data_IF_685727944831
#
_entry.id   IF_685727944831
#
_cell.length_a   1.000
_cell.length_b   1.000
_cell.length_c   1.000
_cell.angle_alpha   90.00
_cell.angle_beta   90.00
_cell.angle_gamma   90.00
#
_symmetry.space_group_name_H-M   'P 1'
#
loop_
_entity.id
_entity.type
_entity.pdbx_description
1 polymer ?
#
# COMPACT_ATOMS: atom_id res chain seq x y z
N UNK A 1 52.56 1.92 36.27
CA UNK A 1 51.10 2.28 36.69
C UNK A 1 50.82 3.15 35.65
N UNK A 2 49.37 2.52 34.40
CA UNK A 2 48.48 3.18 33.48
C UNK A 2 47.64 2.75 32.86
N UNK A 3 46.49 3.50 33.65
CA UNK A 3 45.38 2.81 33.78
C UNK A 3 44.90 3.04 32.25
N UNK A 4 44.11 1.43 31.69
CA UNK A 4 43.82 1.40 30.30
C UNK A 4 42.42 2.07 30.50
N UNK A 5 41.54 2.96 29.90
CA UNK A 5 40.34 3.08 30.23
C UNK A 5 39.69 2.51 29.17
N UNK A 6 39.18 1.58 29.27
CA UNK A 6 38.14 0.58 28.77
C UNK A 6 36.82 1.93 28.47
N UNK A 7 37.37 2.35 26.92
CA UNK A 7 35.54 2.58 26.28
C UNK A 7 34.55 1.40 26.29
N UNK A 8 34.03 1.62 27.04
CA UNK A 8 33.13 0.90 26.58
C UNK A 8 32.10 0.62 25.16
N UNK A 9 32.34 0.30 24.34
CA UNK A 9 31.78 0.12 23.28
C UNK A 9 29.85 -0.15 23.25
N UNK A 10 29.28 1.06 23.61
CA UNK A 10 27.73 0.81 22.84
C UNK A 10 27.65 -0.22 22.20
N UNK A 11 27.25 -1.39 22.36
CA UNK A 11 26.62 -2.29 21.40
C UNK A 11 25.20 -2.21 21.30
N UNK A 12 24.88 -2.10 20.00
CA UNK A 12 23.21 -1.28 19.68
C UNK A 12 22.54 -3.15 20.05
N UNK A 13 22.16 -3.26 21.13
CA UNK A 13 21.14 -4.01 21.59
C UNK A 13 19.76 -3.44 21.29
N UNK A 14 19.70 -3.05 19.93
CA UNK A 14 18.50 -2.34 19.58
C UNK A 14 17.87 -3.54 18.85
N UNK A 15 16.76 -4.12 19.57
CA UNK A 15 16.01 -5.15 19.38
C UNK A 15 14.60 -4.74 18.78
N UNK A 16 14.48 -4.92 17.46
CA UNK A 16 13.91 -3.65 16.67
C UNK A 16 12.33 -3.44 17.50
N UNK A 17 12.07 -2.55 18.52
CA UNK A 17 10.61 -2.83 19.05
C UNK A 17 8.97 -2.27 18.04
N UNK A 18 8.17 -3.28 18.72
CA UNK A 18 7.20 -3.18 17.73
C UNK A 18 6.41 -2.06 18.03
N UNK A 19 6.05 -0.92 17.37
CA UNK A 19 5.42 0.45 17.54
C UNK A 19 3.95 0.14 17.18
N UNK A 20 3.25 0.48 17.57
CA UNK A 20 1.57 1.04 17.20
C UNK A 20 1.86 2.60 15.73
N UNK A 21 0.78 2.29 14.96
CA UNK A 21 0.75 3.02 13.89
C UNK A 21 0.40 4.62 14.31
N UNK A 22 -0.77 4.35 15.14
CA UNK A 22 -1.17 5.68 16.12
C UNK A 22 0.43 6.28 16.98
N UNK A 23 1.25 5.79 17.24
CA UNK A 23 2.38 6.16 17.94
C UNK A 23 3.60 7.11 17.03
N UNK A 24 3.64 6.74 15.31
CA UNK A 24 3.99 7.05 14.29
C UNK A 24 3.04 7.61 13.01
N UNK A 25 2.58 8.47 13.55
CA UNK A 25 1.59 8.86 12.10
C UNK A 25 2.62 9.67 11.57
N UNK A 26 3.95 10.14 11.37
CA UNK A 26 4.40 10.79 10.66
C UNK A 26 5.68 9.71 10.12
N UNK A 27 5.52 8.48 10.52
CA UNK A 27 6.30 7.50 9.81
C UNK A 27 5.99 7.21 7.81
N UNK A 28 7.25 7.12 7.12
CA UNK A 28 6.33 7.01 5.85
C UNK A 28 5.50 5.32 5.74
N UNK A 29 5.60 4.75 6.25
CA UNK A 29 4.95 3.45 5.68
C UNK A 29 3.36 3.92 6.94
N UNK A 30 3.25 4.51 7.48
CA UNK A 30 2.07 4.90 8.44
C UNK A 30 0.79 5.82 7.26
N UNK A 31 1.90 6.87 6.76
CA UNK A 31 1.41 7.89 5.94
C UNK A 31 1.35 7.39 5.00
N UNK A 32 1.72 6.72 4.11
CA UNK A 32 1.54 5.93 2.86
C UNK A 32 0.54 5.25 2.89
N UNK A 33 0.05 4.70 4.12
CA UNK A 33 -0.62 3.37 4.34
C UNK A 33 -2.19 4.31 4.44
N UNK A 34 -2.13 5.39 5.22
CA UNK A 34 -3.43 6.48 5.01
C UNK A 34 -3.95 7.11 3.98
N UNK A 35 -2.90 7.40 3.33
CA UNK A 35 -3.03 7.67 1.85
C UNK A 35 -3.95 6.67 1.06
N UNK A 36 -3.67 5.59 1.38
CA UNK A 36 -3.76 4.26 0.58
C UNK A 36 -5.48 3.93 1.00
N UNK A 37 -5.62 4.69 2.09
CA UNK A 37 -7.10 4.28 2.64
C UNK A 37 -7.84 5.59 2.25
N UNK A 38 -7.70 6.50 2.02
CA UNK A 38 -7.72 7.84 1.84
C UNK A 38 -8.63 7.22 -0.03
N UNK A 39 -7.52 7.01 -0.70
CA UNK A 39 -7.49 6.75 -2.22
C UNK A 39 -8.18 5.57 -2.65
N UNK A 40 -7.99 4.52 -2.00
CA UNK A 40 -8.84 3.01 -2.17
C UNK A 40 -10.10 3.35 -1.51
N UNK A 41 -10.90 3.84 -0.54
CA UNK A 41 -11.92 4.48 -0.01
C UNK A 41 -12.94 5.06 -1.29
N UNK A 42 -12.22 6.08 -1.69
CA UNK A 42 -12.37 7.00 -2.53
C UNK A 42 -12.81 6.69 -4.43
N UNK A 43 -12.02 5.52 -4.41
CA UNK A 43 -12.43 4.38 -5.73
C UNK A 43 -13.48 3.86 -5.38
N UNK A 44 -13.34 3.28 -4.55
CA UNK A 44 -14.52 2.03 -4.07
C UNK A 44 -16.02 2.72 -4.25
N UNK A 45 -16.23 3.57 -3.29
CA UNK A 45 -17.03 4.12 -2.92
C UNK A 45 -17.76 5.49 -4.76
N UNK A 46 -16.53 5.58 -5.38
CA UNK A 46 -16.81 6.15 -6.89
C UNK A 46 -16.69 5.02 -7.58
N UNK A 47 -16.53 4.03 -7.66
CA UNK A 47 -17.04 3.01 -8.52
C UNK A 47 -18.70 2.38 -7.85
N UNK A 48 -18.91 2.30 -6.85
CA UNK A 48 -20.15 1.66 -6.49
C UNK A 48 -21.71 2.83 -6.87
N UNK A 49 -21.08 3.84 -6.46
CA UNK A 49 -21.88 5.14 -7.13
C UNK A 49 -22.29 4.78 -8.69
N UNK A 50 -21.90 4.68 -9.17
CA UNK A 50 -22.02 4.54 -10.86
C UNK A 50 -22.78 2.80 -11.34
N UNK A 51 -22.95 1.43 -10.16
CA UNK A 51 -23.59 0.59 -10.26
C UNK A 51 -24.54 1.00 -9.48
N UNK A 52 -25.97 0.81 -10.60
CA UNK A 52 -27.17 1.38 -9.67
C UNK A 52 -27.50 -0.74 -9.43
N UNK A 53 -27.59 -1.24 -8.44
CA UNK A 53 -28.62 -2.39 -8.38
C UNK A 53 -29.22 -2.50 -7.05
N UNK A 54 -30.61 -3.53 -6.79
CA UNK A 54 -30.62 -3.64 -5.42
C UNK A 54 -29.80 -4.07 -4.32
N UNK A 55 -28.88 -4.32 -4.30
CA UNK A 55 -27.25 -5.14 -3.62
C UNK A 55 -26.77 -3.78 -3.36
N UNK A 56 -26.94 -2.38 -3.42
CA UNK A 56 -26.44 -1.46 -3.34
C UNK A 56 -26.07 -1.05 -2.12
N UNK A 57 -27.19 -1.38 -1.54
CA UNK A 57 -27.22 -1.16 0.30
C UNK A 57 -25.81 -2.00 0.82
N UNK A 58 -26.39 -3.35 0.56
CA UNK A 58 -25.36 -4.05 1.14
C UNK A 58 -23.84 -4.05 0.57
N UNK A 59 -23.12 -3.70 -0.72
CA UNK A 59 -22.44 -3.49 -0.96
C UNK A 59 -21.64 -2.19 -0.78
N UNK A 60 -22.44 -1.03 -0.21
CA UNK A 60 -22.18 0.08 0.37
C UNK A 60 -21.32 0.00 2.02
N UNK A 61 -22.36 -1.23 2.61
CA UNK A 61 -21.97 -1.69 3.88
C UNK A 61 -20.64 -1.89 3.86
N UNK A 62 -20.37 -3.55 2.74
CA UNK A 62 -19.05 -3.95 3.04
C UNK A 62 -18.10 -3.27 2.24
N UNK A 63 -18.47 -2.44 1.77
CA UNK A 63 -17.23 -1.30 1.45
C UNK A 63 -16.67 -0.37 2.65
N UNK A 64 -18.11 0.05 3.39
CA UNK A 64 -17.25 0.88 4.60
C UNK A 64 -16.39 -0.19 5.64
N UNK A 65 -16.95 -1.29 5.84
CA UNK A 65 -16.40 -2.25 6.66
C UNK A 65 -15.43 -2.24 6.05
N UNK A 66 -14.70 -2.65 5.13
CA UNK A 66 -13.20 -2.66 4.52
C UNK A 66 -12.50 -1.89 4.54
N UNK A 67 -13.42 -0.65 4.35
CA UNK A 67 -12.05 0.65 4.79
C UNK A 67 -11.81 1.50 6.18
N UNK A 68 -12.97 0.58 7.13
CA UNK A 68 -12.72 0.98 8.41
C UNK A 68 -11.93 -0.08 9.11
N UNK A 69 -12.24 -1.05 8.82
CA UNK A 69 -11.14 -2.35 9.03
C UNK A 69 -9.36 -2.12 8.54
N UNK A 70 -9.52 -1.88 7.72
CA UNK A 70 -8.04 -1.26 6.98
C UNK A 70 -7.58 -0.20 7.59
N UNK A 71 -8.46 0.83 8.19
CA UNK A 71 -7.98 2.09 8.45
C UNK A 71 -7.65 1.74 10.25
N UNK A 72 -8.01 0.54 11.06
CA UNK A 72 -7.94 -0.07 12.27
C UNK A 72 -6.68 -0.91 12.16
N UNK A 73 -6.76 -1.88 11.20
CA UNK A 73 -5.46 -2.38 10.87
C UNK A 73 -4.11 -1.45 10.99
N UNK A 74 -4.74 -0.56 10.18
CA UNK A 74 -3.21 0.49 10.21
C UNK A 74 -2.83 1.38 11.47
N UNK A 75 -3.91 2.09 12.24
CA UNK A 75 -4.06 2.54 13.24
C UNK A 75 -3.63 1.94 14.39
N UNK A 76 -4.03 0.54 14.64
CA UNK A 76 -3.95 0.10 15.86
C UNK A 76 -3.03 -1.42 15.81
N UNK A 77 -2.57 -1.72 14.89
CA UNK A 77 -1.48 -3.00 14.70
C UNK A 77 -0.68 -2.44 14.99
N UNK A 78 0.44 -3.20 15.89
CA UNK A 78 2.00 -3.28 16.16
C UNK A 78 2.39 -3.56 14.92
N UNK A 79 3.32 -2.59 14.50
CA UNK A 79 4.35 -2.91 13.29
C UNK A 79 5.92 -2.82 13.55
N UNK A 80 7.31 -3.77 13.03
CA UNK A 80 8.14 -3.44 13.52
C UNK A 80 8.43 -2.42 11.90
N UNK A 81 8.91 -1.02 12.45
CA UNK A 81 9.04 -0.23 11.23
C UNK A 81 10.22 -0.03 10.61
N UNK A 82 10.66 -0.65 9.42
CA UNK A 82 11.78 -0.22 9.00
C UNK A 82 12.83 0.31 8.71
N UNK A 83 14.05 0.24 9.56
CA UNK A 83 14.78 1.79 8.88
C UNK A 83 14.63 2.21 7.46
N UNK A 84 14.63 3.96 7.21
CA UNK A 84 14.22 4.10 6.09
C UNK A 84 15.79 4.64 5.70
N UNK A 85 15.80 3.56 4.58
CA UNK A 85 17.16 4.59 3.60
C UNK A 85 17.00 5.56 3.36
N UNK A 86 17.65 6.75 3.35
CA UNK A 86 17.84 8.06 2.51
C UNK A 86 17.55 8.04 1.15
N UNK A 87 16.46 9.00 0.57
CA UNK A 87 15.93 8.80 -0.70
C UNK A 87 17.10 8.95 -1.76
N UNK A 88 16.97 7.91 -2.74
CA UNK A 88 18.14 8.40 -3.61
C UNK A 88 18.50 9.76 -4.40
N UNK A 89 19.39 10.18 -4.73
CA UNK A 89 19.46 11.51 -5.83
C UNK A 89 18.34 11.03 -6.65
N UNK A 90 17.74 12.44 -6.76
CA UNK A 90 16.87 12.68 -7.83
C UNK A 90 15.36 12.19 -7.96
N UNK A 91 14.82 11.32 -6.41
CA UNK A 91 13.72 11.02 -5.90
C UNK A 91 12.27 11.91 -5.85
N UNK A 92 12.92 12.78 -5.97
CA UNK A 92 12.07 13.92 -5.74
C UNK A 92 11.65 14.50 -6.89
N UNK A 93 12.47 14.84 -7.95
CA UNK A 93 12.27 14.70 -9.58
C UNK A 93 11.15 13.96 -10.01
N UNK A 94 11.95 12.72 -9.62
CA UNK A 94 10.50 11.26 -10.26
C UNK A 94 9.47 11.90 -9.38
N UNK A 95 9.30 11.59 -8.51
CA UNK A 95 7.66 12.58 -7.58
C UNK A 95 7.24 13.85 -8.20
N UNK A 96 7.78 14.21 -8.41
CA UNK A 96 7.61 15.86 -9.14
C UNK A 96 6.95 15.60 -10.53
N UNK A 97 7.93 15.03 -11.42
CA UNK A 97 7.05 14.85 -12.97
C UNK A 97 6.07 13.64 -12.82
N UNK A 98 5.80 12.35 -11.77
CA UNK A 98 5.04 11.48 -11.80
C UNK A 98 4.05 12.18 -11.48
N UNK A 99 3.91 13.30 -10.62
CA UNK A 99 2.09 14.19 -9.88
C UNK A 99 1.56 15.07 -11.38
N UNK A 100 3.01 15.41 -11.81
CA UNK A 100 2.79 16.01 -12.97
C UNK A 100 2.05 15.48 -14.29
N UNK A 101 2.34 14.62 -14.09
CA UNK A 101 2.06 13.29 -15.47
C UNK A 101 0.08 12.97 -15.24
N UNK A 102 0.57 12.80 -13.73
CA UNK A 102 -0.87 11.56 -13.46
C UNK A 102 -1.43 12.90 -13.75
N UNK A 103 -1.75 14.28 -13.19
CA UNK A 103 -2.89 15.48 -13.60
C UNK A 103 -2.75 16.17 -14.52
N UNK A 104 -2.43 16.02 -15.32
CA UNK A 104 -2.13 15.99 -17.00
C UNK A 104 -3.22 14.84 -17.52
N UNK A 105 -2.85 13.68 -17.24
CA UNK A 105 -3.50 12.46 -18.19
C UNK A 105 -5.02 12.67 -17.20
N UNK A 106 -5.66 13.27 -16.31
CA UNK A 106 -6.89 12.88 -15.48
C UNK A 106 -8.12 13.87 -16.48
N UNK A 107 -7.73 15.02 -16.84
CA UNK A 107 -8.71 15.33 -18.22
C UNK A 107 -8.47 14.59 -19.23
N UNK A 108 -7.85 14.00 -19.87
CA UNK A 108 -7.06 12.81 -20.77
C UNK A 108 -8.08 11.96 -21.15
N UNK A 109 -8.41 11.08 -19.42
CA UNK A 109 -9.22 9.67 -19.46
C UNK A 109 -10.72 10.11 -19.74
N UNK A 110 -11.38 11.48 -19.30
CA UNK A 110 -12.84 12.27 -20.02
C UNK A 110 -12.48 12.56 -21.14
N UNK A 111 -11.43 12.45 -22.18
CA UNK A 111 -11.58 12.79 -23.30
C UNK A 111 -10.94 11.52 -24.19
N UNK A 112 -10.77 10.20 -24.02
CA UNK A 112 -10.63 9.11 -24.25
C UNK A 112 -12.11 8.17 -24.25
N UNK A 113 -12.80 8.45 -22.87
CA UNK A 113 -14.00 8.09 -22.53
C UNK A 113 -15.36 8.41 -23.71
N UNK A 114 -14.50 9.74 -24.49
CA UNK A 114 -15.81 10.42 -25.24
C UNK A 114 -15.28 9.90 -26.06
N UNK A 115 -14.47 9.54 -26.57
CA UNK A 115 -13.84 9.19 -28.31
C UNK A 115 -14.11 8.25 -28.47
N UNK A 116 -14.28 7.04 -26.87
CA UNK A 116 -14.63 5.84 -27.56
C UNK A 116 -16.20 5.77 -27.23
N UNK A 117 -16.98 6.56 -27.19
CA UNK A 117 -18.46 6.64 -27.21
C UNK A 117 -19.07 5.82 -25.81
N UNK A 118 -17.81 5.49 -24.73
CA UNK A 118 -18.29 4.92 -23.57
C UNK A 118 -17.61 5.41 -21.99
N UNK A 119 -18.68 6.43 -22.23
CA UNK A 119 -18.32 7.71 -20.67
C UNK A 119 -18.24 6.83 -19.30
N UNK A 120 -19.17 5.44 -18.95
CA UNK A 120 -18.92 5.15 -18.40
C UNK A 120 -17.04 4.34 -17.76
N UNK A 121 -16.46 4.14 -18.83
CA UNK A 121 -15.03 3.92 -18.47
C UNK A 121 -14.15 4.53 -18.19
N UNK A 122 -14.46 6.16 -17.94
CA UNK A 122 -13.81 7.28 -17.20
C UNK A 122 -13.30 6.93 -15.78
N UNK A 123 -14.42 5.93 -15.08
CA UNK A 123 -13.87 6.60 -13.31
C UNK A 123 -12.49 4.90 -13.73
N UNK A 124 -12.63 3.95 -14.54
CA UNK A 124 -11.86 2.90 -14.53
C UNK A 124 -10.33 3.34 -15.25
N UNK A 125 -10.55 4.60 -16.19
CA UNK A 125 -9.18 4.97 -17.02
C UNK A 125 -8.50 5.72 -15.77
N UNK A 126 -9.15 6.49 -14.65
CA UNK A 126 -8.71 7.36 -13.92
C UNK A 126 -7.99 6.55 -12.46
N UNK A 127 -8.76 5.32 -12.38
CA UNK A 127 -8.13 4.31 -11.90
C UNK A 127 -6.74 3.80 -12.36
N UNK A 128 -6.42 3.52 -13.53
CA UNK A 128 -5.53 3.23 -13.97
C UNK A 128 -4.56 4.31 -14.00
N UNK A 129 -4.63 5.12 -14.50
CA UNK A 129 -3.73 6.41 -14.12
C UNK A 129 -3.11 6.52 -12.86
N UNK A 130 -4.23 6.46 -12.25
CA UNK A 130 -3.47 6.48 -10.51
C UNK A 130 -2.58 5.46 -10.02
N UNK A 131 -3.26 4.35 -10.72
CA UNK A 131 -2.26 3.03 -10.63
C UNK A 131 -1.05 3.19 -10.94
N UNK A 132 -0.50 3.78 -12.17
CA UNK A 132 0.42 3.61 -12.93
C UNK A 132 1.00 5.16 -12.76
N UNK A 133 0.51 6.27 -11.44
CA UNK A 133 1.41 6.95 -11.12
C UNK A 133 2.30 6.23 -9.66
N UNK A 134 1.75 5.13 -9.42
CA UNK A 134 2.75 4.25 -8.02
C UNK A 134 3.83 3.45 -9.05
N UNK A 135 3.72 3.52 -10.26
CA UNK A 135 4.75 2.19 -11.10
C UNK A 135 6.66 3.31 -10.91
N UNK A 136 6.88 4.40 -11.36
CA UNK A 136 8.06 5.20 -11.13
C UNK A 136 8.38 4.80 -10.00
N UNK A 137 7.32 5.05 -8.41
CA UNK A 137 7.79 4.90 -7.45
C UNK A 137 8.39 3.09 -6.96
N UNK A 138 7.84 2.07 -7.57
CA UNK A 138 8.13 1.01 -7.66
C UNK A 138 9.43 0.69 -7.87
N UNK A 139 9.67 1.58 -9.10
CA UNK A 139 11.31 1.34 -9.78
C UNK A 139 12.42 2.13 -8.83
N UNK A 140 12.09 3.54 -7.96
CA UNK A 140 12.52 4.21 -7.75
C UNK A 140 13.22 4.08 -6.19
N UNK A 141 11.68 3.57 -5.38
CA UNK A 141 12.16 3.08 -4.02
C UNK A 141 12.29 1.69 -3.70
N UNK A 142 12.94 0.90 -4.78
CA UNK A 142 12.61 -0.51 -4.64
C UNK A 142 11.85 -1.25 -4.14
N UNK A 143 10.35 -0.90 -3.50
CA UNK A 143 9.48 -1.34 -3.13
C UNK A 143 8.28 -1.90 -3.78
N UNK A 144 8.25 -3.42 -3.28
CA UNK A 144 7.60 -4.38 -3.96
C UNK A 144 6.04 -4.28 -3.80
N UNK A 145 5.88 -3.40 -2.80
CA UNK A 145 4.04 -3.08 -2.63
C UNK A 145 3.72 -2.45 -3.64
N UNK A 146 4.58 -1.16 -4.11
CA UNK A 146 4.04 -0.24 -4.95
C UNK A 146 3.92 -0.66 -6.35
N UNK A 147 4.44 -1.88 -7.20
CA UNK A 147 4.08 -2.50 -7.93
C UNK A 147 2.89 -3.40 -7.83
N UNK A 148 2.46 -4.19 -6.93
CA UNK A 148 1.16 -4.85 -6.65
C UNK A 148 -0.09 -3.98 -6.10
N UNK A 149 0.45 -2.30 -5.70
CA UNK A 149 -1.06 -1.65 -5.73
C UNK A 149 -0.95 -1.41 -7.00
N UNK A 150 -0.09 -0.41 -7.66
CA UNK A 150 -0.10 -0.01 -8.77
C UNK A 150 -0.63 -0.63 -10.35
N UNK A 151 -0.15 -1.68 -10.00
CA UNK A 151 -0.18 -3.15 -11.18
C UNK A 151 -1.61 -3.99 -11.08
N UNK A 152 -2.06 -3.70 -10.33
CA UNK A 152 -3.64 -3.93 -9.78
C UNK A 152 -4.31 -3.22 -10.70
N UNK A 153 -4.41 -1.98 -9.93
CA UNK A 153 -5.12 -0.61 -10.01
C UNK A 153 -4.81 -0.55 -11.43
N UNK A 154 -4.26 -0.59 -12.38
CA UNK A 154 -4.04 -0.67 -13.84
C UNK A 154 -4.33 -2.09 -14.40
N UNK A 155 -4.28 -3.10 -14.11
CA UNK A 155 -5.11 -4.03 -14.67
C UNK A 155 -6.45 -4.09 -14.22
N UNK A 156 -7.12 -3.53 -13.20
CA UNK A 156 -8.52 -3.63 -13.29
C UNK A 156 -9.39 -2.45 -13.48
N UNK A 157 -8.21 -1.07 -14.02
CA UNK A 157 -8.93 -0.16 -14.36
C UNK A 157 -8.99 -0.57 -15.90
N UNK A 158 -7.77 -1.21 -16.56
CA UNK A 158 -7.84 -1.30 -18.24
C UNK A 158 -8.84 -2.19 -17.88
N UNK A 159 -9.08 -3.15 -17.45
CA UNK A 159 -10.16 -4.20 -17.86
C UNK A 159 -11.62 -4.00 -17.46
N UNK A 160 -11.83 -2.77 -16.80
CA UNK A 160 -12.95 -2.20 -16.74
C UNK A 160 -13.26 -0.94 -17.47
N UNK A 161 -12.45 -0.55 -18.15
CA UNK A 161 -12.55 0.30 -19.42
C UNK A 161 -13.04 -0.30 -20.27
N UNK A 162 -11.80 -1.31 -20.68
CA UNK A 162 -12.11 -2.54 -22.22
C UNK A 162 -13.52 -2.75 -22.21
N UNK A 163 -14.08 -3.28 -21.07
CA UNK A 163 -15.21 -3.83 -20.78
C UNK A 163 -16.22 -3.27 -21.10
N UNK A 164 -16.39 -1.65 -20.80
CA UNK A 164 -17.34 -0.81 -21.25
C UNK A 164 -17.17 -0.30 -22.64
N UNK A 165 -16.33 -0.45 -22.74
CA UNK A 165 -16.03 0.01 -24.23
C UNK A 165 -17.07 -1.17 -25.37
N UNK A 166 -16.86 -2.26 -24.51
CA UNK A 166 -17.33 -3.22 -25.29
C UNK A 166 -18.60 -3.57 -25.36
N UNK A 167 -19.40 -2.37 -24.47
CA UNK A 167 -20.75 -2.49 -24.28
C UNK A 167 -21.22 -2.69 -22.82
N UNK A 168 -20.03 -3.53 -21.92
CA UNK A 168 -20.73 -3.85 -20.54
C UNK A 168 -20.57 -1.80 -19.61
N UNK A 169 -21.45 -1.29 -20.09
CA UNK A 169 -21.61 0.24 -18.87
C UNK A 169 -21.17 -0.05 -17.95
N UNK A 170 -21.83 -1.03 -16.93
CA UNK A 170 -21.34 -1.24 -15.37
C UNK A 170 -20.36 -1.63 -15.07
N UNK A 171 -19.27 -1.70 -16.30
CA UNK A 171 -17.68 -2.71 -15.86
C UNK A 171 -16.71 -1.40 -15.87
N UNK A 172 -17.15 -0.27 -15.94
CA UNK A 172 -15.99 0.87 -15.64
C UNK A 172 -16.33 1.22 -14.00
N UNK A 173 -17.43 1.20 -13.88
CA UNK A 173 -17.76 2.28 -12.46
C UNK A 173 -17.38 0.10 -11.68
N UNK A 174 -17.72 -0.40 -12.03
CA UNK A 174 -17.03 -1.96 -11.34
C UNK A 174 -15.54 -2.03 -11.29
N UNK A 175 -14.96 -2.05 -12.22
CA UNK A 175 -13.74 -1.57 -12.66
C UNK A 175 -12.85 -0.40 -11.36
N UNK A 176 -13.28 0.39 -11.27
CA UNK A 176 -12.57 1.46 -10.43
C UNK A 176 -13.13 1.03 -9.03
N UNK A 177 -13.95 0.42 -8.88
CA UNK A 177 -14.78 0.00 -7.37
C UNK A 177 -13.81 -1.43 -7.04
N UNK A 178 -13.30 -2.26 -8.03
CA UNK A 178 -12.45 -2.93 -7.85
C UNK A 178 -11.53 -2.70 -7.34
N UNK A 179 -10.60 -1.71 -8.17
CA UNK A 179 -9.29 -0.63 -8.00
C UNK A 179 -9.20 -0.86 -6.51
N UNK A 180 -9.97 0.10 -5.89
CA UNK A 180 -10.21 0.75 -4.73
C UNK A 180 -10.11 -0.14 -3.34
N UNK A 181 -11.14 -1.45 -3.57
CA UNK A 181 -10.98 -2.82 -3.08
C UNK A 181 -9.35 -3.48 -2.98
N UNK A 182 -8.77 -3.52 -4.08
CA UNK A 182 -7.05 -4.20 -4.52
C UNK A 182 -6.97 -3.34 -3.47
N UNK A 183 -6.54 -2.22 -3.73
CA UNK A 183 -5.89 -1.30 -3.16
C UNK A 183 -6.39 -1.48 -1.23
N UNK A 184 -6.91 -1.29 -1.06
CA UNK A 184 -6.95 -1.48 0.89
C UNK A 184 -7.08 -2.43 1.27
N UNK A 185 -7.00 -3.93 0.44
CA UNK A 185 -6.47 -5.71 0.70
C UNK A 185 -4.95 -5.34 0.42
N UNK A 186 -4.82 -4.38 -0.37
CA UNK A 186 -3.46 -4.51 -0.41
C UNK A 186 -2.23 -3.87 0.55
N UNK A 187 -3.21 -2.72 1.67
CA UNK A 187 -2.72 -1.78 2.35
C UNK A 187 -2.92 -2.80 3.48
N UNK A 188 -4.01 -3.49 3.71
CA UNK A 188 -4.03 -4.58 4.80
C UNK A 188 -3.33 -5.78 5.05
N UNK A 189 -3.21 -6.22 3.89
CA UNK A 189 -2.19 -7.74 3.97
C UNK A 189 -0.63 -6.97 3.85
N UNK A 190 -0.32 -5.83 3.72
CA UNK A 190 1.25 -5.09 3.46
C UNK A 190 1.40 -4.90 5.66
N UNK A 191 0.37 -4.62 6.04
CA UNK A 191 -0.07 -4.56 7.61
C UNK A 191 0.43 -6.33 8.17
N UNK A 192 -0.13 -6.44 7.95
CA UNK A 192 -0.07 -8.09 8.34
C UNK A 192 1.23 -8.78 7.87
N UNK A 193 1.95 -8.27 6.93
CA UNK A 193 3.43 -9.23 6.29
C UNK A 193 4.56 -8.27 7.11
N UNK A 194 4.60 -7.44 7.78
CA UNK A 194 4.92 -6.50 9.04
C UNK A 194 5.50 -7.23 10.05
N UNK A 195 4.96 -8.38 10.56
CA UNK A 195 4.70 -9.17 11.46
C UNK A 195 5.07 -10.73 11.29
N UNK A 196 6.15 -11.09 11.28
CA UNK A 196 6.82 -12.30 10.91
C UNK A 196 8.19 -12.09 10.49
N UNK A 197 9.19 -13.58 11.50
CA UNK A 197 8.56 -13.58 12.94
C UNK A 197 9.61 -13.95 13.56
N UNK A 198 9.98 -13.55 15.01
CA UNK A 198 11.27 -14.10 16.19
C UNK A 198 11.31 -15.06 16.57
N UNK A 199 10.73 -16.02 15.91
CA UNK A 199 10.61 -17.56 16.33
C UNK A 199 11.42 -18.49 15.95
N UNK A 200 12.71 -18.36 15.12
CA UNK A 200 13.75 -19.39 14.67
C UNK A 200 14.78 -18.93 15.69
N UNK A 201 15.37 -17.42 16.08
CA UNK A 201 16.62 -17.37 16.41
C UNK A 201 16.42 -17.65 18.17
N UNK A 202 15.27 -17.55 18.45
CA UNK A 202 15.42 -18.27 20.04
C UNK A 202 15.55 -19.83 20.72
N UNK A 203 15.29 -20.85 19.32
CA UNK A 203 15.34 -22.05 19.51
C UNK A 203 16.41 -22.53 19.26
N UNK A 204 17.45 -22.02 18.18
CA UNK A 204 18.79 -22.30 17.98
C UNK A 204 19.66 -21.75 19.11
N UNK A 205 19.19 -20.81 19.88
CA UNK A 205 20.44 -20.30 21.14
C UNK A 205 20.86 -20.89 22.20
N UNK A 206 19.11 -21.49 22.42
CA UNK A 206 18.76 -22.53 23.50
C UNK A 206 19.46 -23.92 23.12
N UNK A 207 20.10 -24.31 22.32
CA UNK A 207 20.83 -25.81 21.73
C UNK A 207 22.31 -25.45 21.64
N UNK A 208 22.75 -24.11 21.49
CA UNK A 208 24.18 -23.89 21.14
C UNK A 208 24.92 -24.05 22.51
N UNK A 209 24.48 -24.13 23.51
CA UNK A 209 25.48 -23.75 24.66
C UNK A 209 25.60 -25.02 25.57
N UNK A 210 26.72 -25.97 25.04
CA UNK A 210 26.99 -26.77 25.66
C UNK A 210 27.38 -26.40 27.37
N UNK A 211 26.76 -26.12 28.67
CA UNK A 211 27.08 -26.23 29.41
C UNK A 211 28.70 -26.77 30.55
N UNK A 212 29.86 -26.09 30.26
CA UNK A 212 30.96 -26.18 30.34
C UNK A 212 31.26 -26.10 31.79
N UNK A 213 30.36 -26.57 32.90
CA UNK A 213 30.58 -27.11 34.38
C UNK A 213 30.18 -28.30 34.99
N UNK A 214 30.09 -29.54 34.12
CA UNK A 214 30.24 -30.93 34.46
C UNK A 214 30.70 -31.63 33.68
N UNK A 215 31.88 -32.00 34.23
CA UNK A 215 32.38 -33.18 35.67
C UNK A 215 33.99 -32.96 35.67
N UNK A 216 34.14 -33.76 36.43
CA UNK A 216 33.82 -34.39 37.36
C UNK A 216 33.72 -34.00 38.82
#
# INVERSE_FOLDING_TARGET
>A
MTTHTTTAGRQPSETPTAVRGISALRHPVVSGGLIGVIGGTAFLFAGLSGVSSPTQGPLRGLAAALATFTLAVILFRRRVLPELRPPAPGAARVYGVAVVVMLLLMPVTRLVAQALHAPTAQSALVAAVVGAHFLPFARVFHAPVFWWIGGSMVALGLCGALLAVLGMHVAGPAGAAAAGAAMLVSVAAQAFRQHAPGTTAATEQSAAWPNPGSRP
#
